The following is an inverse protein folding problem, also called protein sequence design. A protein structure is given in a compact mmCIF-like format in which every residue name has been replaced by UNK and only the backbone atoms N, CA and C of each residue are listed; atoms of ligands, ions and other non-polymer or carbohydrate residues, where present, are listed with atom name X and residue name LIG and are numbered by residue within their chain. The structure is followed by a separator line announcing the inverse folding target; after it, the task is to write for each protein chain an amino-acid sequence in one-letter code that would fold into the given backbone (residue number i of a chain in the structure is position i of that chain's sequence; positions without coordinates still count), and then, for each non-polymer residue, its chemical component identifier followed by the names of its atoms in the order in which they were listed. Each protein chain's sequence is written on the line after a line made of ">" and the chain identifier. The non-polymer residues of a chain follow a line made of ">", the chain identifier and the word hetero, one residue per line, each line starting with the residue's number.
data_IF_610001406588
#
_entry.id   IF_610001406588
#
_cell.length_a   1.000
_cell.length_b   1.000
_cell.length_c   1.000
_cell.angle_alpha   90.00
_cell.angle_beta   90.00
_cell.angle_gamma   90.00
#
_symmetry.space_group_name_H-M   'P 1'
#
loop_
_entity.id
_entity.type
_entity.pdbx_description
1 polymer ?
#
# COMPACT_ATOMS: atom_id res chain seq x y z
N UNK A 1 36.41 9.68 -6.32
CA UNK A 1 36.53 10.71 -4.95
C UNK A 1 37.57 9.98 -3.56
N UNK A 2 36.60 9.43 -3.11
CA UNK A 2 37.29 8.84 -1.65
C UNK A 2 38.47 8.45 -1.67
N UNK A 3 39.52 7.41 -2.82
CA UNK A 3 40.36 6.65 -3.30
C UNK A 3 41.72 7.94 -3.63
N UNK A 4 40.66 9.24 -4.19
CA UNK A 4 41.66 10.48 -4.55
C UNK A 4 41.93 11.28 -3.35
N UNK A 5 41.09 11.37 -2.33
CA UNK A 5 41.31 11.99 -0.94
C UNK A 5 42.33 11.17 0.01
N UNK A 6 41.92 9.82 0.13
CA UNK A 6 43.27 8.96 0.93
C UNK A 6 44.42 8.85 0.21
N UNK A 7 44.77 9.34 -1.52
CA UNK A 7 46.02 9.20 -1.47
C UNK A 7 46.43 10.89 -1.52
N UNK A 8 45.69 11.36 -1.31
CA UNK A 8 46.61 13.09 -0.56
C UNK A 8 46.93 12.71 0.77
N UNK A 9 47.11 12.00 1.72
CA UNK A 9 47.71 11.52 3.00
C UNK A 9 47.60 12.90 3.84
N UNK A 10 46.64 13.47 3.67
CA UNK A 10 46.09 14.75 4.81
C UNK A 10 45.56 14.29 6.06
N UNK A 11 46.78 14.29 6.94
CA UNK A 11 46.29 14.09 8.51
C UNK A 11 44.90 14.37 8.81
N UNK A 12 44.33 13.92 9.94
CA UNK A 12 43.04 14.15 10.01
C UNK A 12 41.82 13.66 9.30
N UNK A 13 42.01 13.22 8.25
CA UNK A 13 40.57 12.74 7.67
C UNK A 13 40.73 11.58 7.31
N UNK A 14 39.35 10.75 7.92
CA UNK A 14 39.72 8.96 7.99
C UNK A 14 38.32 9.27 6.96
N UNK A 15 38.00 7.95 6.22
CA UNK A 15 37.16 7.49 5.57
C UNK A 15 36.26 6.09 5.36
N UNK A 16 35.30 6.49 6.14
CA UNK A 16 34.12 5.32 6.27
C UNK A 16 33.85 4.76 5.27
N UNK A 17 33.53 3.62 4.75
CA UNK A 17 33.12 2.45 4.01
C UNK A 17 31.76 2.50 4.91
N UNK A 18 30.39 2.84 4.18
CA UNK A 18 29.19 3.23 4.12
C UNK A 18 28.78 2.82 2.88
N UNK A 19 27.62 1.33 3.28
CA UNK A 19 26.65 0.91 1.95
C UNK A 19 25.51 1.88 2.07
N UNK A 20 25.28 2.21 0.96
CA UNK A 20 23.84 3.28 0.19
C UNK A 20 23.16 2.26 -0.57
N UNK A 21 21.61 2.29 -0.36
CA UNK A 21 20.82 1.31 -0.59
C UNK A 21 20.35 2.26 -2.45
N UNK A 22 20.34 1.14 -3.29
CA UNK A 22 20.25 1.39 -4.37
C UNK A 22 18.94 0.45 -5.23
N UNK A 23 18.55 1.26 -5.95
CA UNK A 23 16.75 1.27 -6.54
C UNK A 23 16.83 1.09 -8.09
N UNK A 24 17.15 -0.01 -8.87
CA UNK A 24 17.33 -0.07 -10.02
C UNK A 24 16.08 -0.23 -10.84
N UNK A 25 15.01 -0.08 -10.13
CA UNK A 25 13.57 -0.06 -11.13
C UNK A 25 13.11 1.62 -10.78
N UNK A 26 14.10 2.36 -9.75
CA UNK A 26 13.75 3.83 -9.95
C UNK A 26 12.10 4.07 -9.46
N UNK A 27 11.06 4.85 -10.36
CA UNK A 27 9.89 5.54 -10.24
C UNK A 27 9.22 4.00 -10.32
N UNK A 28 9.36 3.00 -11.15
CA UNK A 28 8.67 2.15 -11.56
C UNK A 28 8.04 0.82 -10.19
N UNK A 29 8.99 0.73 -9.18
CA UNK A 29 8.62 0.24 -7.97
C UNK A 29 8.83 0.69 -7.04
N UNK A 30 8.87 2.40 -6.46
CA UNK A 30 8.80 3.20 -5.57
C UNK A 30 7.80 2.89 -4.61
N UNK A 31 6.56 3.03 -5.16
CA UNK A 31 5.28 2.94 -4.06
C UNK A 31 5.38 1.38 -3.40
N UNK A 32 6.09 0.11 -4.21
CA UNK A 32 5.87 -0.87 -3.68
C UNK A 32 7.32 -1.46 -2.52
N UNK A 33 8.39 -0.63 -2.87
CA UNK A 33 9.82 -0.97 -2.36
C UNK A 33 9.93 -0.07 -0.88
N UNK A 34 9.43 1.43 -1.64
CA UNK A 34 10.29 2.55 -0.54
C UNK A 34 11.56 3.27 -0.75
N UNK A 35 12.02 3.82 0.10
CA UNK A 35 13.09 3.84 0.37
C UNK A 35 13.47 3.84 1.47
N UNK A 36 14.44 4.21 1.93
CA UNK A 36 15.63 4.45 3.42
C UNK A 36 16.27 5.66 3.46
N UNK A 37 16.67 6.23 4.36
CA UNK A 37 17.14 7.61 4.80
C UNK A 37 18.99 7.40 4.85
N UNK A 38 19.29 8.60 5.41
CA UNK A 38 20.92 8.79 5.18
C UNK A 38 21.74 7.62 6.28
N UNK A 39 20.45 7.10 7.28
CA UNK A 39 20.30 6.36 8.36
C UNK A 39 20.86 4.68 8.33
N UNK A 40 19.89 4.58 6.96
CA UNK A 40 19.37 3.61 6.25
C UNK A 40 18.16 2.84 7.00
N UNK A 41 17.20 3.88 7.92
CA UNK A 41 16.06 3.33 8.39
C UNK A 41 15.16 3.60 7.56
N UNK A 42 14.35 2.56 6.95
CA UNK A 42 13.38 2.29 6.50
C UNK A 42 12.11 3.43 6.58
N UNK A 43 11.65 3.98 5.63
CA UNK A 43 10.76 5.12 5.52
C UNK A 43 9.02 5.20 5.27
N UNK A 44 9.35 4.19 3.90
CA UNK A 44 8.10 3.26 3.61
C UNK A 44 8.56 2.14 2.76
N UNK A 45 6.73 1.69 2.67
CA UNK A 45 7.28 -0.02 1.25
C UNK A 45 7.78 -1.10 2.25
N UNK A 46 7.97 -1.90 1.04
CA UNK A 46 9.10 -2.95 1.81
C UNK A 46 10.09 -2.43 3.06
N UNK A 47 10.89 -1.29 2.40
CA UNK A 47 11.95 -0.78 3.25
C UNK A 47 11.35 -0.74 4.51
N UNK A 48 10.65 0.00 4.76
CA UNK A 48 9.64 0.54 6.38
C UNK A 48 8.92 -1.27 7.09
N UNK A 49 8.28 -1.89 6.12
CA UNK A 49 7.58 -2.91 6.87
C UNK A 49 8.28 -4.09 6.91
N UNK A 50 9.32 -4.50 6.26
CA UNK A 50 10.51 -5.72 6.54
C UNK A 50 11.48 -4.76 7.23
N UNK A 51 11.57 -3.62 7.73
CA UNK A 51 12.94 -3.09 8.40
C UNK A 51 13.35 -4.16 9.12
N UNK A 52 13.08 -5.29 10.25
CA UNK A 52 13.55 -5.92 10.80
C UNK A 52 13.98 -7.00 10.03
N UNK A 53 13.62 -7.19 9.24
CA UNK A 53 14.55 -8.57 8.28
C UNK A 53 15.56 -7.80 7.54
N UNK A 54 15.46 -6.56 6.87
CA UNK A 54 16.43 -5.90 6.20
C UNK A 54 17.13 -5.37 6.79
N UNK A 55 17.41 -5.02 8.14
CA UNK A 55 18.22 -4.08 8.75
C UNK A 55 19.18 -5.69 9.17
N UNK A 56 20.58 -5.58 8.94
CA UNK A 56 21.85 -6.10 9.26
C UNK A 56 22.33 -5.38 10.78
N UNK A 57 22.17 -6.68 11.87
CA UNK A 57 22.73 -6.43 13.07
C UNK A 57 24.09 -5.99 12.52
N UNK A 58 24.57 -4.56 12.55
CA UNK A 58 26.22 -4.29 12.47
C UNK A 58 26.71 -5.04 13.83
N UNK A 59 27.50 -5.88 14.18
CA UNK A 59 28.02 -6.38 15.18
C UNK A 59 28.74 -5.17 15.82
N UNK A 60 28.91 -4.44 16.82
CA UNK A 60 29.79 -3.59 16.85
C UNK A 60 31.06 -3.85 17.77
N UNK A 61 32.09 -3.52 16.66
CA UNK A 61 33.35 -3.98 16.45
C UNK A 61 33.98 -3.19 17.68
N UNK A 62 34.69 -4.24 18.85
CA UNK A 62 35.20 -3.59 19.88
C UNK A 62 36.84 -3.71 19.58
N UNK A 63 37.11 -3.08 19.06
CA UNK A 63 38.67 -2.99 18.87
C UNK A 63 39.54 -2.29 19.75
N UNK A 64 40.61 -3.46 19.86
CA UNK A 64 41.83 -2.27 20.93
C UNK A 64 42.92 -1.38 20.18
N UNK A 65 42.69 -0.58 20.46
CA UNK A 65 43.71 0.50 19.55
C UNK A 65 44.97 0.98 20.43
N UNK A 66 46.38 0.78 19.98
CA UNK A 66 47.69 1.09 20.70
C UNK A 66 47.12 2.62 21.00
N UNK A 67 48.79 3.37 21.71
CA UNK A 67 48.49 4.66 22.01
C UNK A 67 48.71 5.89 20.94
N UNK A 68 48.99 5.18 19.67
CA UNK A 68 49.34 5.93 18.84
C UNK A 68 48.08 5.67 17.44
N UNK A 69 46.84 5.51 17.70
CA UNK A 69 46.03 4.59 17.48
C UNK A 69 45.73 3.49 16.24
N UNK A 70 46.80 3.00 16.34
CA UNK A 70 46.79 1.60 15.25
C UNK A 70 46.17 0.43 16.08
N UNK A 71 45.37 -0.53 15.02
CA UNK A 71 44.43 -1.40 15.50
C UNK A 71 45.07 -2.46 15.92
N UNK A 72 44.99 -2.79 17.06
CA UNK A 72 45.78 -4.09 17.84
C UNK A 72 45.10 -5.53 16.87
N UNK A 73 46.31 -6.72 16.34
CA UNK A 73 45.49 -7.28 15.33
C UNK A 73 44.78 -8.50 15.56
N UNK A 74 44.92 -8.83 17.20
CA UNK A 74 44.37 -9.81 18.07
C UNK A 74 42.81 -9.69 18.40
N UNK A 75 42.28 -8.38 18.10
CA UNK A 75 41.24 -7.95 18.91
C UNK A 75 40.19 -8.02 17.50
N UNK A 76 40.25 -8.87 16.89
CA UNK A 76 39.12 -8.68 16.02
C UNK A 76 38.21 -10.01 16.46
N UNK A 77 36.63 -10.51 16.17
CA UNK A 77 36.06 -11.58 17.20
C UNK A 77 36.23 -12.46 16.27
N UNK A 78 36.01 -13.80 16.28
CA UNK A 78 35.83 -14.62 15.13
C UNK A 78 34.74 -14.71 14.49
N UNK A 79 33.97 -14.03 14.84
CA UNK A 79 32.45 -14.01 14.54
C UNK A 79 31.98 -13.24 13.39
N UNK A 80 32.77 -12.08 13.35
CA UNK A 80 32.69 -10.65 12.64
C UNK A 80 31.63 -10.93 11.22
N UNK A 81 31.51 -12.09 10.51
CA UNK A 81 31.13 -12.26 8.88
C UNK A 81 29.58 -13.70 9.37
N UNK A 82 28.99 -13.43 10.40
CA UNK A 82 27.61 -14.27 10.68
C UNK A 82 26.95 -12.90 9.80
N UNK A 83 26.89 -12.85 8.19
CA UNK A 83 26.10 -12.21 7.71
C UNK A 83 25.37 -13.18 7.08
N UNK A 84 23.83 -12.85 8.00
CA UNK A 84 22.06 -13.85 7.22
C UNK A 84 22.23 -13.10 5.73
N UNK A 85 22.20 -13.69 4.48
CA UNK A 85 22.07 -13.77 3.60
C UNK A 85 20.46 -13.66 3.67
N UNK A 86 19.71 -13.14 3.71
CA UNK A 86 18.47 -13.09 3.83
C UNK A 86 18.29 -12.39 2.64
N UNK A 87 16.96 -12.44 1.95
CA UNK A 87 16.75 -11.91 0.70
C UNK A 87 14.61 -11.74 0.88
N UNK A 88 14.61 -10.76 0.68
CA UNK A 88 13.13 -10.67 0.85
C UNK A 88 12.68 -10.75 -1.24
N UNK A 89 11.87 -11.86 -1.13
CA UNK A 89 11.31 -11.78 -2.46
C UNK A 89 9.86 -11.88 -2.09
N UNK A 90 9.52 -10.57 -3.72
CA UNK A 90 8.06 -10.08 -4.12
C UNK A 90 7.34 -10.86 -4.28
N UNK A 91 6.21 -10.16 -4.19
CA UNK A 91 5.03 -11.07 -4.99
C UNK A 91 5.02 -10.28 -6.39
N UNK A 92 5.05 -9.29 -6.70
CA UNK A 92 5.36 -8.29 -7.87
C UNK A 92 5.53 -8.87 -9.14
N UNK A 93 4.75 -8.91 -9.82
CA UNK A 93 5.08 -9.19 -11.66
C UNK A 93 5.41 -8.34 -12.40
N UNK A 94 6.49 -7.84 -12.56
CA UNK A 94 7.42 -6.82 -13.24
C UNK A 94 6.30 -5.96 -14.72
N UNK A 95 6.08 -6.93 -15.26
CA UNK A 95 5.35 -7.42 -16.35
C UNK A 95 4.51 -6.05 -16.56
N UNK A 96 3.47 -6.78 -15.54
CA UNK A 96 2.15 -6.37 -14.86
C UNK A 96 2.43 -4.91 -14.26
N UNK A 97 2.99 -4.74 -13.41
CA UNK A 97 3.38 -3.26 -12.69
C UNK A 97 3.85 -1.94 -13.99
N UNK A 98 4.38 -2.31 -14.84
CA UNK A 98 4.62 -1.21 -15.86
C UNK A 98 3.92 -1.49 -16.59
N UNK A 99 2.55 -2.34 -16.80
CA UNK A 99 1.47 -2.18 -17.53
C UNK A 99 0.61 -1.30 -16.90
N UNK A 100 0.12 -1.47 -15.86
CA UNK A 100 -0.53 -0.98 -15.02
C UNK A 100 -0.23 0.51 -14.88
N UNK A 101 0.96 0.70 -14.32
CA UNK A 101 1.32 2.36 -15.03
C UNK A 101 1.81 3.27 -15.78
N UNK A 102 1.56 2.09 -17.32
CA UNK A 102 1.38 3.13 -18.41
C UNK A 102 -0.14 3.32 -18.41
N UNK A 103 -0.86 2.67 -18.39
CA UNK A 103 -2.26 2.39 -18.00
C UNK A 103 -2.64 3.86 -17.38
N UNK A 104 -1.86 3.30 -16.08
CA UNK A 104 -2.72 4.99 -15.18
C UNK A 104 -2.45 5.97 -15.48
N UNK A 105 -1.19 6.51 -16.10
CA UNK A 105 -0.41 7.69 -16.45
C UNK A 105 -1.13 7.99 -17.22
N UNK A 106 -1.53 6.86 -18.42
CA UNK A 106 -2.68 7.56 -19.69
C UNK A 106 -4.00 8.31 -18.96
N UNK A 107 -4.57 7.26 -18.09
CA UNK A 107 -5.95 7.64 -17.56
C UNK A 107 -5.55 9.35 -16.79
N UNK A 108 -4.48 9.39 -16.25
CA UNK A 108 -4.15 10.46 -15.47
C UNK A 108 -4.34 12.06 -15.86
N UNK A 109 -3.42 11.36 -17.40
CA UNK A 109 -3.60 12.76 -18.25
C UNK A 109 -4.66 13.20 -19.07
N UNK A 110 -5.35 11.48 -19.92
CA UNK A 110 -7.12 11.89 -20.46
C UNK A 110 -7.40 12.42 -19.84
N UNK A 111 -7.82 12.73 -18.38
CA UNK A 111 -8.93 13.15 -17.63
C UNK A 111 -8.39 14.39 -16.42
N UNK A 112 -7.12 14.54 -16.92
CA UNK A 112 -6.37 15.86 -15.97
C UNK A 112 -6.78 15.47 -14.32
N UNK A 113 -6.39 14.07 -13.84
CA UNK A 113 -6.91 13.47 -12.29
C UNK A 113 -5.40 14.72 -11.59
N UNK A 114 -5.64 14.42 -10.18
CA UNK A 114 -5.18 14.85 -9.62
C UNK A 114 -3.86 14.19 -9.22
N UNK A 115 -4.83 12.75 -8.87
CA UNK A 115 -4.28 11.18 -8.30
C UNK A 115 -4.48 10.44 -9.07
N UNK A 116 -4.14 9.17 -8.85
CA UNK A 116 -4.94 7.74 -9.14
C UNK A 116 -3.91 6.65 -8.84
N UNK A 117 -4.63 5.30 -8.46
CA UNK A 117 -3.96 4.40 -7.79
C UNK A 117 -4.36 3.27 -8.77
N UNK A 118 -3.77 2.28 -8.77
CA UNK A 118 -4.36 0.69 -8.79
C UNK A 118 -3.67 -0.36 -8.19
N UNK A 119 -3.95 -1.45 -7.54
CA UNK A 119 -3.47 -2.54 -6.95
C UNK A 119 -4.29 -3.62 -7.47
N UNK A 120 -3.51 -4.81 -7.43
CA UNK A 120 -3.74 -5.89 -8.70
C UNK A 120 -3.82 -6.73 -7.34
N UNK A 121 -4.40 -7.85 -7.15
CA UNK A 121 -4.20 -9.06 -5.92
C UNK A 121 -4.61 -10.33 -6.64
N UNK A 122 -3.83 -11.28 -6.84
CA UNK A 122 -4.56 -12.74 -6.69
C UNK A 122 -5.48 -12.64 -6.00
N UNK A 123 -6.57 -13.16 -6.46
CA UNK A 123 -8.10 -13.41 -5.28
C UNK A 123 -7.85 -14.74 -4.39
N UNK A 124 -7.01 -15.65 -5.03
CA UNK A 124 -6.68 -17.29 -4.22
C UNK A 124 -5.65 -16.86 -3.47
N UNK A 125 -4.43 -16.40 -3.42
CA UNK A 125 -3.76 -16.02 -1.68
C UNK A 125 -3.55 -14.76 -1.33
N UNK A 126 -4.44 -13.91 -2.07
CA UNK A 126 -4.25 -12.22 -1.64
C UNK A 126 -2.87 -11.59 -1.94
N UNK A 127 -1.91 -12.09 -2.60
CA UNK A 127 -0.92 -11.79 -2.94
C UNK A 127 -1.03 -10.53 -3.93
N UNK A 128 -0.21 -9.51 -4.00
CA UNK A 128 -0.06 -7.79 -4.81
C UNK A 128 0.50 -8.23 -5.46
N UNK A 129 -0.13 -8.83 -6.63
CA UNK A 129 0.47 -8.46 -8.07
C UNK A 129 1.16 -7.29 -8.64
N UNK A 130 0.61 -6.04 -8.23
CA UNK A 130 1.01 -4.61 -8.67
C UNK A 130 0.59 -4.23 -7.54
N UNK A 131 1.32 -3.30 -7.62
CA UNK A 131 0.82 -1.56 -6.18
C UNK A 131 1.46 -0.89 -7.16
N UNK A 132 0.65 0.35 -7.82
CA UNK A 132 1.10 1.56 -8.30
C UNK A 132 0.66 3.05 -8.18
N UNK A 133 0.93 4.19 -7.90
CA UNK A 133 0.77 5.39 -7.31
C UNK A 133 0.92 6.40 -8.23
N UNK A 134 -0.10 7.18 -8.84
CA UNK A 134 0.68 8.38 -9.44
C UNK A 134 -0.06 9.56 -9.25
N UNK A 135 0.67 10.62 -9.40
CA UNK A 135 2.11 10.75 -9.39
C UNK A 135 3.07 10.03 -8.47
N UNK A 136 4.13 9.86 -8.64
CA UNK A 136 5.53 9.06 -7.90
C UNK A 136 6.58 9.48 -7.74
N UNK A 137 7.56 9.23 -7.29
CA UNK A 137 8.89 9.43 -6.80
C UNK A 137 9.87 8.96 -7.43
N UNK A 138 11.09 9.06 -7.24
CA UNK A 138 12.58 8.32 -7.14
C UNK A 138 12.97 7.89 -5.87
N UNK A 139 12.85 6.52 -5.94
CA UNK A 139 13.54 6.46 -4.45
C UNK A 139 14.79 6.87 -4.21
N UNK A 140 16.17 6.61 -5.62
CA UNK A 140 17.31 7.39 -5.38
C UNK A 140 17.54 8.94 -5.15
N UNK A 141 16.64 9.80 -5.66
CA UNK A 141 16.48 11.12 -5.56
C UNK A 141 15.35 11.48 -5.05
N UNK A 142 14.86 10.65 -3.66
CA UNK A 142 13.56 10.68 -2.79
C UNK A 142 13.42 12.36 -2.62
N UNK A 143 15.15 13.09 -1.73
CA UNK A 143 15.00 13.69 -0.99
C UNK A 143 14.68 15.23 -2.53
N UNK A 144 14.75 15.02 -3.28
CA UNK A 144 14.15 16.39 -4.50
C UNK A 144 12.37 16.05 -4.79
N UNK A 145 11.93 15.35 -3.91
CA UNK A 145 10.71 14.70 -4.25
C UNK A 145 9.71 15.68 -3.35
N UNK A 146 8.21 15.84 -3.82
CA UNK A 146 7.42 16.37 -2.82
C UNK A 146 7.28 15.45 -1.52
N UNK A 147 6.78 15.78 -0.23
CA UNK A 147 7.01 14.99 0.48
C UNK A 147 5.76 14.60 0.97
N UNK A 148 4.55 14.98 0.08
CA UNK A 148 3.19 14.29 -0.29
C UNK A 148 3.31 13.18 -0.76
N UNK A 149 3.98 12.91 -1.38
CA UNK A 149 4.23 11.47 -2.67
C UNK A 149 5.25 10.42 -1.92
N UNK A 150 6.09 10.74 -0.74
CA UNK A 150 6.73 10.12 -0.29
C UNK A 150 6.11 8.89 0.47
N UNK A 151 4.38 9.87 0.96
CA UNK A 151 3.42 8.56 1.51
C UNK A 151 3.24 8.16 0.43
N UNK A 152 2.84 6.57 0.88
CA UNK A 152 1.72 5.60 0.26
C UNK A 152 0.64 6.02 0.50
N UNK A 153 -0.21 6.83 0.19
CA UNK A 153 -1.88 7.13 0.23
C UNK A 153 -2.78 6.04 -0.01
N UNK A 154 -2.27 5.04 -0.82
CA UNK A 154 -3.48 3.88 -0.73
C UNK A 154 -3.64 3.53 0.10
N UNK A 155 -2.75 3.02 1.13
CA UNK A 155 -2.62 2.26 2.30
C UNK A 155 -3.03 2.96 3.15
N UNK A 156 -2.77 4.69 3.19
CA UNK A 156 -2.65 5.55 4.62
C UNK A 156 -3.73 6.63 4.16
N UNK A 157 -4.98 6.80 3.18
CA UNK A 157 -5.75 7.61 3.14
C UNK A 157 -7.40 6.61 3.31
N UNK A 158 -7.75 6.87 4.36
CA UNK A 158 -9.16 6.17 4.13
C UNK A 158 -10.46 7.16 3.18
N UNK A 159 -10.54 6.25 2.52
CA UNK A 159 -11.79 6.52 1.10
C UNK A 159 -12.93 6.04 1.65
N UNK A 160 -14.29 6.68 1.34
CA UNK A 160 -15.43 6.05 1.36
C UNK A 160 -15.72 5.18 0.20
N UNK A 161 -16.06 3.97 0.50
CA UNK A 161 -15.67 3.11 -0.89
C UNK A 161 -17.47 3.16 -2.18
N UNK A 162 -18.21 4.17 -1.02
CA UNK A 162 -18.74 4.73 -1.41
C UNK A 162 -20.14 3.24 -2.56
N UNK A 163 -19.85 2.97 -3.83
CA UNK A 163 -20.60 2.10 -4.64
C UNK A 163 -19.79 0.59 -4.57
N UNK A 164 -18.54 0.73 -4.39
CA UNK A 164 -18.22 -0.04 -4.50
C UNK A 164 -18.04 -1.22 -3.25
N UNK A 165 -18.45 -0.83 -2.45
CA UNK A 165 -19.54 -1.73 -1.23
C UNK A 165 -20.23 -2.40 -1.40
N UNK A 166 -21.19 -2.07 -2.50
CA UNK A 166 -22.54 -2.85 -2.93
C UNK A 166 -22.40 -4.78 -3.00
N UNK A 167 -21.76 -4.88 -3.65
CA UNK A 167 -21.68 -6.53 -3.39
C UNK A 167 -21.06 -6.85 -2.12
N UNK A 168 -20.15 -6.50 -1.62
CA UNK A 168 -19.97 -6.78 0.00
C UNK A 168 -21.53 -6.44 0.85
N UNK A 169 -22.14 -5.61 0.61
CA UNK A 169 -23.89 -5.63 1.21
C UNK A 169 -24.64 -6.72 0.62
N UNK A 170 -24.78 -6.86 -0.62
CA UNK A 170 -25.65 -7.68 -1.38
C UNK A 170 -24.98 -9.30 -0.54
N UNK A 171 -23.86 -9.34 -0.51
CA UNK A 171 -23.36 -10.93 -0.53
C UNK A 171 -23.36 -10.81 1.43
N UNK A 172 -23.35 -9.98 2.56
CA UNK A 172 -24.03 -10.26 3.66
C UNK A 172 -25.70 -10.65 3.99
N UNK A 173 -26.16 -9.60 3.27
CA UNK A 173 -27.77 -9.87 3.06
C UNK A 173 -28.29 -11.21 2.73
N UNK A 174 -27.32 -11.58 1.99
CA UNK A 174 -27.33 -13.10 1.24
C UNK A 174 -27.29 -14.01 2.39
N UNK A 175 -26.17 -13.54 2.68
CA UNK A 175 -25.91 -14.82 3.87
C UNK A 175 -26.52 -14.77 5.59
N UNK A 176 -26.78 -13.73 5.95
CA UNK A 176 -27.68 -13.75 6.68
C UNK A 176 -28.95 -14.01 6.46
N UNK A 177 -29.53 -14.52 5.28
CA UNK A 177 -30.59 -15.14 4.63
C UNK A 177 -31.64 -14.26 5.10
N UNK A 178 -31.41 -12.72 4.79
CA UNK A 178 -32.87 -11.65 4.73
C UNK A 178 -33.34 -11.28 3.57
N UNK A 179 -32.16 -12.12 2.15
CA UNK A 179 -32.79 -12.06 1.14
C UNK A 179 -32.58 -13.22 0.22
N UNK A 180 -33.53 -13.22 -1.01
CA UNK A 180 -33.01 -14.54 -2.07
C UNK A 180 -32.50 -13.90 -3.38
N UNK A 181 -31.81 -14.72 -3.87
CA UNK A 181 -31.37 -14.45 -5.38
C UNK A 181 -32.44 -13.67 -6.19
N UNK A 182 -33.78 -14.07 -6.00
CA UNK A 182 -35.06 -13.76 -6.84
C UNK A 182 -36.04 -12.27 -6.39
N UNK A 183 -35.11 -11.76 -5.02
CA UNK A 183 -35.55 -10.55 -4.45
C UNK A 183 -35.62 -9.51 -5.00
N UNK A 184 -37.13 -8.90 -4.99
CA UNK A 184 -37.51 -7.86 -6.07
C UNK A 184 -37.27 -6.49 -5.03
N UNK A 185 -36.86 -5.23 -5.02
CA UNK A 185 -36.57 -4.19 -4.37
C UNK A 185 -37.37 -3.18 -5.46
N UNK A 186 -38.70 -2.12 -4.74
CA UNK A 186 -38.68 -1.00 -5.52
C UNK A 186 -38.05 -0.18 -5.61
N UNK A 187 -37.28 0.73 -6.51
CA UNK A 187 -36.44 2.01 -6.76
C UNK A 187 -37.32 3.21 -6.98
N UNK A 188 -37.34 4.07 -6.33
CA UNK A 188 -38.69 4.95 -6.80
C UNK A 188 -37.73 6.11 -7.10
N UNK A 189 -36.22 6.15 -6.98
CA UNK A 189 -35.18 6.97 -7.43
C UNK A 189 -34.96 7.74 -5.90
N UNK A 190 -35.64 8.06 -4.99
CA UNK A 190 -35.14 8.91 -3.82
C UNK A 190 -36.03 8.27 -2.72
N UNK A 191 -35.32 7.93 -1.68
CA UNK A 191 -35.41 7.45 -0.39
C UNK A 191 -35.24 8.20 0.51
N UNK A 192 -35.79 8.72 1.97
CA UNK A 192 -35.43 9.38 2.81
C UNK A 192 -35.27 8.08 4.25
N UNK A 193 -34.37 8.53 4.41
CA UNK A 193 -33.39 7.72 5.91
C UNK A 193 -33.04 8.92 6.96
N UNK A 194 -33.53 8.83 8.27
CA UNK A 194 -33.26 9.68 9.52
C UNK A 194 -33.59 11.33 8.92
N UNK A 195 -34.32 11.88 8.03
CA UNK A 195 -34.69 13.20 7.56
C UNK A 195 -33.71 13.50 6.69
N UNK A 196 -32.50 12.99 5.83
CA UNK A 196 -31.64 12.98 4.73
C UNK A 196 -32.22 12.11 3.43
N UNK A 197 -32.17 12.76 2.05
CA UNK A 197 -32.75 12.17 0.60
C UNK A 197 -31.20 11.20 0.60
N UNK A 198 -31.71 9.99 0.34
CA UNK A 198 -30.81 9.16 -0.41
C UNK A 198 -31.28 9.43 -1.60
N UNK A 199 -30.27 9.40 -2.63
CA UNK A 199 -30.59 9.43 -4.51
C UNK A 199 -30.00 8.54 -5.38
N UNK A 200 -30.56 8.08 -6.28
CA UNK A 200 -29.63 7.02 -7.31
C UNK A 200 -28.64 8.48 -8.02
N UNK A 201 -27.80 7.94 -8.91
CA UNK A 201 -26.90 8.90 -9.38
C UNK A 201 -27.26 9.86 -10.46
N UNK A 202 -28.49 8.58 -10.95
CA UNK A 202 -29.24 9.09 -12.86
C UNK A 202 -30.15 9.85 -11.79
N UNK A 203 -30.52 10.62 -10.80
CA UNK A 203 -31.41 11.20 -9.88
C UNK A 203 -33.16 10.67 -10.55
N UNK A 204 -33.07 9.21 -11.36
CA UNK A 204 -34.58 8.55 -11.90
C UNK A 204 -34.62 7.43 -11.07
N UNK A 205 -35.52 6.93 -10.82
CA UNK A 205 -36.11 5.30 -10.22
C UNK A 205 -36.00 4.52 -11.37
N UNK A 206 -35.71 3.11 -10.71
CA UNK A 206 -35.90 1.94 -11.83
C UNK A 206 -36.66 0.92 -11.87
N UNK A 207 -37.54 1.33 -11.11
CA UNK A 207 -38.82 0.50 -11.00
C UNK A 207 -38.54 -0.84 -10.15
N UNK A 208 -39.56 -1.19 -10.27
CA UNK A 208 -39.29 -3.02 -9.54
C UNK A 208 -38.21 -4.17 -9.88
N UNK A 209 -36.84 -3.61 -9.36
CA UNK A 209 -35.65 -4.59 -10.00
C UNK A 209 -34.63 -5.72 -8.74
N UNK A 210 -34.09 -6.91 -9.62
CA UNK A 210 -33.72 -7.23 -8.57
C UNK A 210 -32.29 -7.20 -8.34
N UNK A 211 -31.81 -8.57 -7.46
CA UNK A 211 -30.66 -8.18 -7.17
C UNK A 211 -29.59 -7.91 -8.19
N UNK A 212 -29.16 -8.33 -8.89
CA UNK A 212 -28.28 -8.29 -10.20
C UNK A 212 -28.85 -6.86 -10.97
N UNK A 213 -29.74 -6.51 -10.95
CA UNK A 213 -30.10 -5.53 -11.70
C UNK A 213 -29.70 -4.15 -10.94
N UNK A 214 -29.73 -4.18 -9.15
CA UNK A 214 -29.55 -3.31 -8.49
C UNK A 214 -27.93 -3.09 -8.72
N UNK A 215 -27.13 -4.38 -8.73
CA UNK A 215 -25.78 -3.86 -8.80
C UNK A 215 -25.49 -3.02 -10.06
N UNK A 216 -26.05 -3.85 -11.18
CA UNK A 216 -26.39 -2.95 -12.49
C UNK A 216 -26.30 -1.94 -12.82
N UNK A 217 -27.25 -1.32 -12.01
CA UNK A 217 -27.58 0.22 -12.05
C UNK A 217 -27.24 1.05 -10.61
N UNK A 218 -26.54 0.14 -10.39
CA UNK A 218 -26.35 0.85 -9.03
C UNK A 218 -27.09 1.89 -7.74
N UNK A 219 -28.22 1.04 -8.00
CA UNK A 219 -29.31 1.91 -7.39
C UNK A 219 -28.89 2.22 -5.99
N UNK A 220 -29.07 3.27 -5.30
CA UNK A 220 -28.72 3.34 -3.88
C UNK A 220 -30.29 3.48 -3.23
N UNK A 221 -31.62 3.44 -3.66
CA UNK A 221 -32.71 3.24 -2.92
C UNK A 221 -32.77 1.96 -2.90
N UNK A 222 -32.77 1.55 -3.63
CA UNK A 222 -32.96 -0.29 -3.41
C UNK A 222 -31.55 -1.16 -2.45
N UNK A 223 -30.53 -0.48 -2.68
CA UNK A 223 -30.18 -0.79 -1.46
C UNK A 223 -30.32 -0.44 -0.15
N UNK A 224 -30.50 0.76 0.57
CA UNK A 224 -31.54 0.87 1.53
C UNK A 224 -32.62 -0.04 1.58
N UNK A 225 -33.55 -0.31 0.87
CA UNK A 225 -34.55 -1.20 0.78
C UNK A 225 -33.73 -2.29 1.76
N UNK A 226 -32.85 -2.69 0.71
CA UNK A 226 -32.61 -4.19 1.22
C UNK A 226 -31.82 -4.22 2.54
N UNK A 227 -30.80 -3.48 2.75
CA UNK A 227 -30.04 -3.03 4.14
C UNK A 227 -30.70 -3.19 5.19
N UNK A 228 -32.00 -2.36 4.96
CA UNK A 228 -32.78 -2.38 6.09
C UNK A 228 -33.82 -3.53 6.59
N UNK A 229 -33.21 -4.38 6.05
CA UNK A 229 -33.74 -5.91 6.40
C UNK A 229 -32.65 -6.65 7.46
N UNK A 230 -31.55 -6.24 7.60
CA UNK A 230 -30.50 -6.73 8.04
C UNK A 230 -30.45 -5.73 9.60
N UNK A 231 -30.40 -6.46 10.41
CA UNK A 231 -30.23 -5.79 11.94
C UNK A 231 -29.16 -5.27 12.09
N UNK A 232 -28.43 -4.20 12.67
CA UNK A 232 -27.75 -3.09 12.72
C UNK A 232 -26.45 -3.84 13.32
N UNK A 233 -26.59 -4.49 14.41
CA UNK A 233 -25.34 -5.48 15.07
C UNK A 233 -25.46 -6.29 14.70
N UNK A 234 -25.96 -7.11 13.64
CA UNK A 234 -25.74 -8.45 12.82
C UNK A 234 -24.55 -8.08 11.74
N UNK A 235 -24.50 -6.89 11.17
CA UNK A 235 -24.39 -6.22 9.64
C UNK A 235 -23.18 -5.66 9.87
N UNK A 236 -22.94 -5.26 11.50
CA UNK A 236 -21.86 -4.59 12.64
C UNK A 236 -20.70 -5.94 12.25
N UNK A 237 -21.01 -6.80 13.23
CA UNK A 237 -20.12 -8.14 13.63
C UNK A 237 -19.99 -8.73 12.49
N UNK A 238 -20.47 -8.74 11.20
CA UNK A 238 -20.35 -9.25 10.05
C UNK A 238 -19.11 -8.07 9.42
N UNK A 239 -18.97 -7.43 9.09
CA UNK A 239 -17.88 -6.42 8.96
C UNK A 239 -16.52 -6.43 9.36
N UNK A 240 -16.97 -6.78 11.06
CA UNK A 240 -15.84 -6.93 11.31
C UNK A 240 -14.93 -8.43 11.26
N UNK A 241 -15.78 -9.36 10.67
CA UNK A 241 -15.27 -10.44 10.64
C UNK A 241 -14.47 -10.90 9.05
N UNK A 242 -14.90 -9.39 8.64
CA UNK A 242 -14.30 -9.59 7.08
C UNK A 242 -13.00 -8.71 7.21
N UNK A 243 -12.71 -8.25 8.45
CA UNK A 243 -11.36 -6.92 8.48
C UNK A 243 -11.38 -5.76 8.21
N UNK A 244 -12.61 -5.28 7.97
CA UNK A 244 -12.29 -4.21 6.54
C UNK A 244 -12.22 -2.83 7.30
N UNK A 245 -12.07 -3.19 8.76
CA UNK A 245 -12.29 -1.58 9.32
C UNK A 245 -10.73 -2.02 10.45
N UNK A 246 -10.19 -3.59 10.33
CA UNK A 246 -8.91 -3.57 10.74
C UNK A 246 -7.62 -2.78 10.20
N UNK A 247 -6.76 -2.31 10.63
CA UNK A 247 -5.70 -1.65 10.51
C UNK A 247 -4.46 -2.54 10.19
N UNK A 248 -4.43 -3.57 8.84
CA UNK A 248 -3.16 -4.60 8.85
C UNK A 248 -2.20 -4.22 9.76
N UNK A 249 -2.35 -5.48 10.27
CA UNK A 249 -1.06 -5.38 11.68
C UNK A 249 0.11 -6.28 10.80
N UNK A 250 1.03 -5.79 10.36
CA UNK A 250 2.01 -6.51 9.94
C UNK A 250 3.54 -5.27 10.40
#
# INVERSE_FOLDING_TARGET
>A
MAKQIQGLGLDGIDVDKTYQRFYPQEKMMADVVGFVDHERKGQAGVELSQEKLLQRDLESLFVRRTALGAILPNSLPHNLLKSNDWRVQLTVDMRLQRAVRTALQQQIQKFNAKRGAVIVMDATDGSILSLVCEPTFDPNEFYKSRMDLLKNWTVSDLYEPGSTFKPINVALALEAGVIQRNTVFHDSGLVKVDGWPIRNATLRGNGSINIAEILQTSSNVAMVHMMRRLKKDDYYRRLQALEIDQKNRH
#
